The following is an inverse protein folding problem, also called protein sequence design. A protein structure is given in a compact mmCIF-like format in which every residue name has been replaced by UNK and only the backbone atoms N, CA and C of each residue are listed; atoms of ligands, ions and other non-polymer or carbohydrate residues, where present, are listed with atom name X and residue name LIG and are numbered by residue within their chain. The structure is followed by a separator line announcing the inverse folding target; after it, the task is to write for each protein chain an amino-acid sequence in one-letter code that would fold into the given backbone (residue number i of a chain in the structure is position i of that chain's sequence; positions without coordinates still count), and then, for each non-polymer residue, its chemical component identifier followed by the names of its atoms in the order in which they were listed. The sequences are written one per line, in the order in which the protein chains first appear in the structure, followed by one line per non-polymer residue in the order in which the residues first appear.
data_IF_876304151960
#
_entry.id   IF_876304151960
#
_cell.length_a   1.000
_cell.length_b   1.000
_cell.length_c   1.000
_cell.angle_alpha   90.00
_cell.angle_beta   90.00
_cell.angle_gamma   90.00
#
_symmetry.space_group_name_H-M   'P 1'
#
loop_
_entity.id
_entity.type
_entity.pdbx_description
1 polymer ?
#
# COMPACT_ATOMS: atom_id res chain seq x y z
N UNK A 1 -1.24 -16.97 6.15
CA UNK A 1 -1.82 -16.03 5.31
C UNK A 1 -0.81 -14.81 5.64
N UNK A 2 -0.98 -13.86 4.64
CA UNK A 2 0.47 -12.54 4.87
C UNK A 2 -0.43 -11.50 5.36
N UNK A 3 -0.64 -10.74 6.21
CA UNK A 3 -1.07 -9.32 6.26
C UNK A 3 -0.51 -8.26 6.84
N UNK A 4 -1.28 -7.18 6.06
CA UNK A 4 -0.70 -5.34 6.01
C UNK A 4 -1.42 -4.85 6.56
N UNK A 5 -0.91 -3.65 7.09
CA UNK A 5 -1.72 -2.36 7.00
C UNK A 5 -1.89 -1.64 6.25
N UNK A 6 -3.22 -1.42 5.83
CA UNK A 6 -2.91 -0.42 4.41
C UNK A 6 -3.64 0.72 4.62
N UNK A 7 -2.66 2.15 3.88
CA UNK A 7 -2.90 3.62 4.90
C UNK A 7 -3.72 4.61 3.47
N UNK A 8 -5.01 5.05 3.46
CA UNK A 8 -4.52 5.29 2.66
C UNK A 8 -4.08 7.59 3.06
N UNK A 9 -3.95 7.86 1.56
CA UNK A 9 -2.91 9.11 1.94
C UNK A 9 -3.50 10.25 2.51
N UNK A 10 -4.89 10.47 2.36
CA UNK A 10 -5.39 11.64 3.70
C UNK A 10 -4.82 11.11 5.13
N UNK A 11 -4.28 10.32 5.60
CA UNK A 11 -4.00 9.81 7.26
C UNK A 11 -2.49 10.02 7.12
N UNK A 12 -1.96 10.24 5.75
CA UNK A 12 -0.39 10.52 5.94
C UNK A 12 0.18 11.84 5.47
N UNK A 13 -0.92 12.20 4.49
CA UNK A 13 -0.27 13.68 4.12
C UNK A 13 -0.53 14.65 4.96
N UNK A 14 -1.77 14.87 5.86
CA UNK A 14 -1.82 15.97 6.68
C UNK A 14 -0.34 15.59 7.76
N UNK A 15 -0.01 14.71 8.34
CA UNK A 15 0.83 14.26 8.58
C UNK A 15 1.94 15.27 8.39
N UNK A 16 2.44 14.42 7.73
CA UNK A 16 3.55 15.20 6.79
C UNK A 16 3.67 16.77 7.01
N UNK A 17 2.67 17.53 6.67
CA UNK A 17 2.20 18.76 5.98
C UNK A 17 2.52 19.92 7.61
N UNK A 18 1.34 18.89 8.59
CA UNK A 18 2.11 19.44 10.19
C UNK A 18 3.40 19.35 10.56
N UNK A 19 4.38 18.31 10.48
CA UNK A 19 5.20 18.02 10.68
C UNK A 19 6.57 19.50 10.78
N UNK A 20 6.08 20.33 10.36
CA UNK A 20 7.22 21.36 10.14
C UNK A 20 6.72 22.52 11.25
N UNK A 21 5.18 21.96 11.68
CA UNK A 21 4.69 23.23 12.79
C UNK A 21 4.69 22.48 13.75
N UNK A 22 4.79 21.43 14.03
CA UNK A 22 4.96 20.29 15.32
C UNK A 22 6.31 20.31 15.93
N UNK A 23 6.55 21.26 17.35
CA UNK A 23 7.75 21.56 17.93
C UNK A 23 8.61 19.98 18.31
N UNK A 24 7.57 18.61 18.34
CA UNK A 24 7.81 17.66 19.00
C UNK A 24 8.22 16.52 17.64
N UNK A 25 8.05 16.98 16.70
CA UNK A 25 8.63 15.98 14.88
C UNK A 25 10.02 16.91 14.88
N UNK A 26 10.44 17.83 15.19
CA UNK A 26 11.77 18.06 14.50
C UNK A 26 13.13 17.04 15.30
N UNK A 27 13.82 16.56 13.69
CA UNK A 27 14.78 15.60 14.21
C UNK A 27 14.27 14.22 14.85
N UNK A 28 12.91 14.30 14.70
CA UNK A 28 12.76 12.65 15.01
C UNK A 28 12.28 12.08 13.65
N UNK A 29 12.26 10.79 13.61
CA UNK A 29 11.30 9.71 13.18
C UNK A 29 9.89 8.84 13.93
N UNK A 30 8.89 8.81 12.84
CA UNK A 30 7.66 8.33 12.94
C UNK A 30 7.20 7.35 11.60
N UNK A 31 6.77 6.24 11.99
CA UNK A 31 5.81 5.41 11.74
C UNK A 31 4.41 5.91 11.01
N UNK A 32 3.92 6.25 10.47
CA UNK A 32 2.91 6.77 9.94
C UNK A 32 2.39 5.55 8.91
N UNK A 33 1.02 5.47 9.68
CA UNK A 33 0.31 4.63 9.18
C UNK A 33 -1.15 3.75 9.94
N UNK A 34 -2.18 2.73 8.90
CA UNK A 34 -3.15 2.42 9.82
C UNK A 34 -2.66 1.36 10.39
N UNK A 35 -3.69 1.04 11.99
CA UNK A 35 -3.47 0.28 12.81
C UNK A 35 -3.94 -1.10 12.57
N UNK A 36 -5.00 -0.89 11.67
CA UNK A 36 -6.00 -2.52 11.30
C UNK A 36 -4.92 -3.26 10.53
N UNK A 37 -4.38 -4.44 10.45
CA UNK A 37 -4.04 -5.30 9.63
C UNK A 37 -4.97 -6.27 9.29
N UNK A 38 -4.80 -5.89 7.35
CA UNK A 38 -6.15 -7.02 6.60
C UNK A 38 -5.09 -7.93 6.24
N UNK A 39 -5.46 -9.13 5.54
CA UNK A 39 -5.32 -10.35 4.80
C UNK A 39 -4.82 -9.61 3.23
N UNK A 40 -3.96 -9.97 2.75
CA UNK A 40 -3.96 -9.70 0.97
C UNK A 40 -5.59 -10.29 0.27
N UNK A 41 -5.67 -11.23 0.85
CA UNK A 41 -7.01 -11.95 -0.04
C UNK A 41 -8.54 -10.87 0.59
N UNK A 42 -8.26 -10.03 1.59
CA UNK A 42 -9.11 -9.24 1.91
C UNK A 42 -9.11 -7.85 1.28
N UNK A 43 -7.88 -7.62 0.62
CA UNK A 43 -8.07 -6.53 0.18
C UNK A 43 -7.95 -6.57 -1.30
N UNK A 44 -7.79 -7.98 -2.09
CA UNK A 44 -8.46 -8.13 -3.13
C UNK A 44 -10.00 -8.40 -3.44
N UNK A 45 -10.60 -8.87 -2.07
CA UNK A 45 -12.24 -8.83 -2.08
C UNK A 45 -12.58 -7.92 -1.98
N UNK A 46 -12.00 -6.36 -1.28
CA UNK A 46 -12.28 -5.07 -1.28
C UNK A 46 -11.89 -4.50 -2.85
N UNK A 47 -11.02 -4.44 -3.04
CA UNK A 47 -10.87 -3.89 -4.25
C UNK A 47 -11.78 -4.42 -5.80
N UNK A 48 -12.23 -5.72 -5.30
CA UNK A 48 -13.23 -6.19 -6.20
C UNK A 48 -14.91 -5.26 -6.56
N UNK A 49 -15.15 -5.48 -4.87
CA UNK A 49 -16.34 -4.68 -4.23
C UNK A 49 -16.54 -3.15 -4.85
N UNK A 50 -14.98 -2.81 -5.22
CA UNK A 50 -14.94 -1.03 -5.08
C UNK A 50 -14.77 -0.73 -6.72
N UNK A 51 -14.65 -1.93 -7.44
CA UNK A 51 -15.12 -1.76 -8.98
C UNK A 51 -16.16 -2.91 -9.54
N UNK A 52 -17.04 -3.24 -8.51
CA UNK A 52 -18.38 -3.67 -8.51
C UNK A 52 -18.32 -5.31 -9.12
N UNK A 53 -17.12 -5.38 -8.56
CA UNK A 53 -16.84 -7.71 -9.38
C UNK A 53 -17.43 -8.21 -7.97
N UNK A 54 -18.47 -8.67 -7.43
CA UNK A 54 -18.79 -9.38 -6.16
C UNK A 54 -17.57 -10.53 -6.25
N UNK A 55 -17.19 -11.39 -6.83
CA UNK A 55 -16.59 -12.69 -7.08
C UNK A 55 -15.12 -12.60 -8.00
N UNK A 56 -14.45 -11.74 -7.40
CA UNK A 56 -13.10 -11.32 -8.23
C UNK A 56 -12.56 -12.89 -8.50
N UNK A 57 -11.66 -13.16 -9.70
CA UNK A 57 -10.69 -14.05 -9.98
C UNK A 57 -9.51 -13.99 -9.62
N UNK A 58 -9.13 -15.20 -8.46
CA UNK A 58 -7.37 -14.31 -7.64
C UNK A 58 -6.60 -15.90 -8.09
N UNK A 59 -5.58 -15.28 -8.62
CA UNK A 59 -4.07 -16.33 -9.23
C UNK A 59 -3.45 -16.36 -7.90
N UNK A 60 -3.35 -17.79 -7.77
CA UNK A 60 -2.28 -17.51 -6.04
C UNK A 60 -1.00 -18.27 -6.97
N UNK A 61 -0.03 -17.22 -6.55
CA UNK A 61 1.69 -17.72 -7.39
C UNK A 61 2.03 -17.84 -6.03
N UNK A 62 3.42 -19.21 -6.44
CA UNK A 62 4.75 -19.57 -5.44
C UNK A 62 4.48 -18.36 -4.23
N UNK A 63 4.94 -18.77 -3.21
CA UNK A 63 4.89 -18.30 -1.90
C UNK A 63 6.56 -17.43 -2.23
N UNK A 64 6.47 -16.48 -1.99
CA UNK A 64 7.70 -15.92 -1.66
C UNK A 64 8.51 -15.79 -0.46
N UNK A 65 9.84 -15.62 -0.31
CA UNK A 65 10.32 -15.67 0.84
C UNK A 65 9.76 -13.81 1.22
N UNK A 66 9.07 -13.58 1.67
CA UNK A 66 8.70 -12.25 2.41
C UNK A 66 7.96 -12.34 3.88
N UNK A 67 7.97 -10.98 4.34
CA UNK A 67 7.39 -11.05 5.99
C UNK A 67 5.71 -11.41 6.06
N UNK A 68 5.94 -12.06 6.59
CA UNK A 68 4.28 -12.75 6.80
C UNK A 68 3.03 -11.72 7.49
N UNK A 69 3.71 -10.95 8.36
CA UNK A 69 2.78 -10.03 8.88
C UNK A 69 3.76 -8.64 9.33
N UNK A 70 3.08 -7.47 8.37
CA UNK A 70 4.07 -5.98 8.44
C UNK A 70 2.80 -5.22 9.12
N UNK A 71 2.95 -4.66 10.05
CA UNK A 71 2.33 -3.38 10.76
C UNK A 71 3.54 -2.68 12.07
N UNK A 72 3.10 -1.53 11.85
CA UNK A 72 4.39 -0.66 12.65
C UNK A 72 3.39 -0.38 13.55
N UNK A 73 4.26 -0.12 14.52
CA UNK A 73 3.53 0.86 16.36
C UNK A 73 3.50 2.46 16.22
N UNK A 74 2.39 2.87 16.05
CA UNK A 74 1.86 4.28 15.54
C UNK A 74 1.60 5.05 17.30
N UNK A 75 2.42 4.36 18.54
CA UNK A 75 1.80 5.12 19.50
C UNK A 75 2.68 6.31 19.64
N UNK A 76 4.58 6.37 19.10
CA UNK A 76 4.68 7.80 19.15
C UNK A 76 4.26 8.80 18.31
N UNK A 77 3.88 8.75 17.27
CA UNK A 77 3.08 9.61 16.40
C UNK A 77 1.55 10.02 17.27
N UNK A 78 1.01 9.28 17.87
CA UNK A 78 0.02 9.70 18.19
C UNK A 78 0.09 10.24 19.52
N UNK A 79 1.12 10.53 20.57
CA UNK A 79 1.94 11.43 21.65
C UNK A 79 1.85 12.57 20.52
N UNK A 80 2.55 13.10 19.83
CA UNK A 80 3.02 14.34 19.26
C UNK A 80 1.86 14.46 18.40
N UNK A 81 1.24 13.92 17.83
CA UNK A 81 0.40 15.03 16.71
C UNK A 81 -0.83 14.50 17.26
N UNK A 82 -1.44 13.75 18.22
CA UNK A 82 -2.58 13.62 18.42
C UNK A 82 -3.18 12.15 17.72
N UNK A 83 -3.89 11.14 18.15
CA UNK A 83 -4.74 10.52 17.48
C UNK A 83 -5.99 11.40 16.47
N UNK A 84 -5.92 10.95 14.99
CA UNK A 84 -6.80 11.10 14.39
C UNK A 84 -7.77 9.74 14.32
N UNK A 85 -8.73 9.80 13.72
CA UNK A 85 -9.68 9.05 12.41
C UNK A 85 -8.70 8.72 11.32
N UNK A 86 -8.66 7.20 11.29
CA UNK A 86 -7.97 6.52 9.94
C UNK A 86 -9.34 6.61 9.10
N UNK A 87 -9.00 6.75 7.68
CA UNK A 87 -9.89 6.48 6.73
C UNK A 87 -9.65 4.63 6.66
N UNK A 88 -11.20 4.19 6.97
CA UNK A 88 -11.29 3.13 6.28
C UNK A 88 -10.87 2.36 5.03
N UNK A 89 -10.40 1.19 5.18
CA UNK A 89 -10.40 0.52 4.46
C UNK A 89 -11.19 0.40 2.76
N UNK A 90 -12.49 -0.05 3.26
CA UNK A 90 -13.31 0.20 2.32
C UNK A 90 -13.92 1.68 1.50
N UNK A 91 -13.32 2.46 2.45
CA UNK A 91 -13.97 3.95 2.01
C UNK A 91 -12.79 4.52 0.84
N UNK A 92 -11.27 4.05 1.58
CA UNK A 92 -10.35 4.76 0.85
C UNK A 92 -10.13 3.89 -0.64
N UNK A 93 -10.77 2.51 -0.21
CA UNK A 93 -10.54 2.05 -1.97
C UNK A 93 -11.71 2.43 -3.10
N UNK A 94 -12.96 2.79 -2.57
CA UNK A 94 -13.87 3.28 -3.22
C UNK A 94 -13.62 4.52 -4.04
N UNK A 95 -12.90 5.30 -3.30
CA UNK A 95 -12.07 6.71 -3.52
C UNK A 95 -11.23 6.86 -4.79
N UNK A 96 -10.24 5.85 -4.44
CA UNK A 96 -9.31 5.31 -5.15
C UNK A 96 -9.97 4.82 -6.83
N UNK A 97 -10.99 3.56 -6.42
CA UNK A 97 -11.64 3.14 -7.86
C UNK A 97 -12.39 4.55 -8.24
N UNK A 98 -13.06 5.75 -7.98
CA UNK A 98 -13.47 6.38 -8.58
C UNK A 98 -12.85 7.74 -9.15
N UNK A 99 -11.57 7.95 -8.86
CA UNK A 99 -10.51 8.27 -8.96
C UNK A 99 -9.83 7.83 -10.70
N UNK A 100 -10.04 6.03 -10.54
CA UNK A 100 -8.90 5.23 -11.84
C UNK A 100 -10.30 5.65 -12.49
N UNK A 101 -11.39 5.69 -12.13
CA UNK A 101 -12.47 5.58 -13.30
C UNK A 101 -12.63 7.71 -14.24
N UNK A 102 -12.27 7.78 -13.70
CA UNK A 102 -11.92 9.50 -13.80
C UNK A 102 -10.85 9.63 -14.78
N UNK A 103 -10.02 9.03 -14.35
CA UNK A 103 -8.72 9.10 -14.52
C UNK A 103 -8.21 8.51 -16.04
N UNK A 104 -8.63 7.15 -16.02
CA UNK A 104 -8.84 6.10 -17.09
C UNK A 104 -7.39 5.04 -16.75
N UNK A 105 -7.41 4.15 -17.36
CA UNK A 105 -6.47 3.29 -17.33
C UNK A 105 -5.02 3.61 -18.41
N UNK A 106 -3.63 4.16 -17.45
CA UNK A 106 -2.54 4.27 -18.19
C UNK A 106 -1.88 3.21 -18.62
N UNK A 107 -1.09 3.43 -19.75
CA UNK A 107 -0.04 2.27 -19.84
C UNK A 107 1.07 2.01 -19.17
N UNK A 108 1.44 0.81 -18.74
CA UNK A 108 2.31 0.83 -17.59
C UNK A 108 3.65 0.67 -18.42
N UNK A 109 4.54 1.72 -18.10
CA UNK A 109 6.17 1.95 -18.35
C UNK A 109 7.13 0.88 -18.08
N UNK A 110 7.12 0.17 -19.22
CA UNK A 110 8.24 -0.95 -19.28
C UNK A 110 9.68 -0.57 -18.92
N UNK A 111 9.98 -1.29 -17.69
CA UNK A 111 11.62 -0.63 -17.35
C UNK A 111 12.37 -1.93 -18.52
N UNK A 112 13.08 -0.71 -19.39
CA UNK A 112 13.81 -1.60 -20.08
C UNK A 112 15.23 -2.22 -19.98
N UNK A 113 15.78 -1.76 -18.32
CA UNK A 113 16.33 -2.88 -17.57
C UNK A 113 16.21 -2.42 -16.19
N UNK A 114 16.68 -3.63 -15.16
CA UNK A 114 16.67 -3.13 -13.68
C UNK A 114 18.08 -3.43 -13.28
N UNK A 115 18.82 -2.35 -12.32
CA UNK A 115 19.69 -2.16 -11.85
C UNK A 115 20.11 -2.76 -10.89
N UNK A 116 19.74 -3.81 -10.04
CA UNK A 116 20.22 -4.88 -9.38
C UNK A 116 19.55 -5.99 -10.25
N UNK A 117 19.88 -7.09 -10.96
CA UNK A 117 19.91 -8.01 -11.17
C UNK A 117 20.19 -9.69 -10.14
N UNK A 118 20.95 -9.19 -8.88
CA UNK A 118 21.27 -10.08 -7.82
C UNK A 118 19.97 -10.73 -6.64
N UNK A 119 19.78 -11.46 -6.97
CA UNK A 119 18.59 -12.13 -6.16
C UNK A 119 17.06 -11.19 -6.57
N UNK A 120 16.47 -11.27 -7.95
CA UNK A 120 15.07 -10.95 -8.64
C UNK A 120 14.78 -12.30 -8.23
N UNK A 121 12.86 -11.76 -7.81
CA UNK A 121 12.13 -12.72 -8.20
C UNK A 121 12.27 -13.51 -9.22
N UNK A 122 12.03 -14.99 -9.72
CA UNK A 122 11.78 -15.55 -10.43
C UNK A 122 10.86 -14.54 -11.84
N UNK A 123 9.61 -14.70 -11.01
CA UNK A 123 8.66 -13.59 -11.80
C UNK A 123 9.18 -12.17 -12.80
N UNK A 124 9.78 -11.65 -11.88
CA UNK A 124 11.05 -10.80 -12.81
C UNK A 124 12.22 -11.09 -13.71
N UNK A 125 12.42 -11.70 -12.88
CA UNK A 125 13.68 -12.54 -14.28
C UNK A 125 13.18 -13.03 -15.75
N UNK A 126 12.16 -13.43 -15.43
CA UNK A 126 11.27 -14.23 -16.74
C UNK A 126 10.97 -13.20 -17.93
N UNK A 127 10.39 -11.89 -16.96
CA UNK A 127 10.67 -10.62 -17.83
C UNK A 127 11.12 -10.05 -18.74
N UNK A 128 12.40 -9.95 -17.89
CA UNK A 128 13.95 -9.69 -18.33
C UNK A 128 14.32 -10.17 -19.96
N UNK A 129 13.90 -12.03 -19.91
CA UNK A 129 14.43 -12.48 -20.84
C UNK A 129 13.52 -12.32 -21.97
N UNK A 130 12.25 -11.77 -22.22
CA UNK A 130 11.70 -11.60 -23.35
C UNK A 130 12.15 -10.35 -24.80
N UNK A 131 12.88 -10.05 -24.25
CA UNK A 131 13.69 -8.41 -24.44
C UNK A 131 14.49 -8.76 -25.48
N UNK A 132 15.49 -9.68 -25.93
CA UNK A 132 16.36 -10.60 -26.33
C UNK A 132 16.05 -10.88 -27.79
#
# INVERSE_FOLDING_TARGET
MQTRAFTHIDDVAPVIARSIEVPGAANEVFNVGADIPYTVLDLAKAVGRAFDVAEPEIDFLPAREEVVHAFSDHAKLHRVFGKESTVPLEDGLRRMAEWARETGVREPIRFESVEVLRNLPPSWAAGLTQTA
#
